data_IF_913800804362
#
_entry.id   IF_913800804362
#
_cell.length_a   1.000
_cell.length_b   1.000
_cell.length_c   1.000
_cell.angle_alpha   90.00
_cell.angle_beta   90.00
_cell.angle_gamma   90.00
#
_symmetry.space_group_name_H-M   'P 1'
#
loop_
_entity.id
_entity.type
_entity.pdbx_description
1 polymer ?
#
# COMPACT_ATOMS: atom_id res chain seq x y z
N UNK A 1 4.95 6.43 -22.02
CA UNK A 1 4.04 8.11 -21.76
C UNK A 1 5.11 8.61 -21.49
N UNK A 2 4.99 10.34 -21.07
CA UNK A 2 6.28 10.86 -20.76
C UNK A 2 6.57 11.40 -18.83
N UNK A 3 5.81 10.21 -17.87
CA UNK A 3 5.98 10.18 -16.76
C UNK A 3 7.31 8.77 -17.10
N UNK A 4 6.78 7.45 -17.88
CA UNK A 4 7.77 6.50 -18.19
C UNK A 4 9.09 7.02 -18.54
N UNK A 5 8.95 7.46 -19.20
CA UNK A 5 10.09 7.89 -20.22
C UNK A 5 10.83 8.87 -19.17
N UNK A 6 10.41 9.44 -18.02
CA UNK A 6 11.25 10.19 -17.23
C UNK A 6 12.14 9.58 -16.41
N UNK A 7 11.31 8.23 -16.20
CA UNK A 7 11.63 6.95 -14.74
C UNK A 7 12.79 6.10 -15.30
N UNK A 8 12.62 6.12 -17.13
CA UNK A 8 13.45 5.44 -17.73
C UNK A 8 14.67 5.90 -17.90
N UNK A 9 14.89 7.26 -17.89
CA UNK A 9 15.85 8.39 -17.74
C UNK A 9 16.64 8.52 -16.36
N UNK A 10 16.17 8.39 -15.15
CA UNK A 10 16.68 8.44 -14.24
C UNK A 10 17.28 7.24 -13.93
N UNK A 11 16.77 5.91 -14.35
CA UNK A 11 17.37 4.59 -14.03
C UNK A 11 18.63 4.60 -15.05
N UNK A 12 18.97 5.14 -16.13
CA UNK A 12 20.13 5.54 -16.76
C UNK A 12 21.27 5.90 -16.12
N UNK A 13 21.10 6.53 -15.04
CA UNK A 13 21.93 6.90 -13.70
C UNK A 13 22.51 5.78 -12.91
N UNK A 14 21.29 4.63 -13.01
CA UNK A 14 22.08 3.77 -11.48
C UNK A 14 22.37 2.57 -12.16
N UNK A 15 23.66 2.62 -10.69
CA UNK A 15 24.98 1.67 -11.14
C UNK A 15 24.26 -0.09 -10.86
N UNK A 16 23.47 -0.26 -10.24
CA UNK A 16 22.51 -1.59 -9.20
C UNK A 16 21.70 -2.06 -10.52
N UNK A 17 22.01 -3.37 -10.60
CA UNK A 17 20.97 -3.99 -11.23
C UNK A 17 19.29 -3.58 -11.05
N UNK A 18 18.72 -3.46 -12.57
CA UNK A 18 17.49 -3.07 -12.64
C UNK A 18 16.43 -4.22 -13.13
N UNK A 19 15.12 -4.52 -12.26
CA UNK A 19 14.37 -5.51 -12.76
C UNK A 19 13.22 -5.08 -13.02
N UNK A 20 12.60 -5.16 -14.17
CA UNK A 20 10.95 -4.78 -14.65
C UNK A 20 10.66 -5.92 -14.12
N UNK A 21 9.31 -5.15 -13.21
CA UNK A 21 8.30 -5.82 -12.95
C UNK A 21 6.98 -5.73 -13.45
N UNK A 22 6.98 -6.46 -14.45
CA UNK A 22 5.47 -6.57 -15.11
C UNK A 22 3.95 -6.85 -13.93
N UNK A 23 3.52 -6.07 -13.47
CA UNK A 23 2.03 -6.51 -12.56
C UNK A 23 0.99 -6.27 -13.03
N UNK A 24 -0.11 -7.19 -12.06
CA UNK A 24 -1.42 -7.00 -13.13
C UNK A 24 -1.82 -8.01 -14.38
N UNK A 25 -0.39 -8.87 -14.61
CA UNK A 25 -1.11 -9.64 -15.98
C UNK A 25 -1.87 -10.85 -15.71
N UNK A 26 -2.94 -10.69 -14.69
CA UNK A 26 -4.39 -11.63 -14.18
C UNK A 26 -5.26 -10.20 -14.92
N UNK A 27 -5.12 -9.37 -15.56
CA UNK A 27 -6.21 -8.28 -16.35
C UNK A 27 -5.81 -8.29 -18.03
N UNK A 28 -4.88 -9.07 -18.22
CA UNK A 28 -4.57 -9.35 -19.71
C UNK A 28 -5.24 -10.27 -20.41
N UNK A 29 -6.52 -9.96 -21.02
CA UNK A 29 -7.47 -10.73 -21.83
C UNK A 29 -6.44 -11.68 -22.93
N UNK A 30 -5.45 -11.16 -23.19
CA UNK A 30 -4.72 -11.97 -24.33
C UNK A 30 -3.05 -11.59 -23.38
N UNK A 31 -2.55 -13.26 -23.77
CA UNK A 31 -1.05 -13.38 -23.08
C UNK A 31 -0.31 -12.62 -24.09
N UNK A 32 -0.13 -13.01 -25.32
CA UNK A 32 -0.03 -12.69 -26.20
C UNK A 32 0.68 -10.88 -26.42
N UNK A 33 -0.09 -9.59 -25.41
CA UNK A 33 0.37 -8.48 -25.67
C UNK A 33 1.16 -8.08 -24.41
N UNK A 34 1.91 -8.78 -23.40
CA UNK A 34 2.60 -9.21 -22.54
C UNK A 34 3.85 -8.67 -23.06
N UNK A 35 4.21 -9.50 -24.49
CA UNK A 35 5.66 -9.57 -24.80
C UNK A 35 5.57 -8.42 -25.98
N UNK A 36 4.66 -7.65 -26.61
CA UNK A 36 4.66 -6.05 -26.98
C UNK A 36 5.01 -5.37 -25.82
N UNK A 37 4.17 -5.29 -25.00
CA UNK A 37 4.79 -4.24 -23.19
C UNK A 37 6.19 -4.72 -23.24
N UNK A 38 6.42 -5.36 -22.62
CA UNK A 38 7.56 -5.54 -21.96
C UNK A 38 8.75 -5.64 -23.67
N UNK A 39 8.68 -5.49 -24.79
CA UNK A 39 9.36 -5.34 -25.99
C UNK A 39 9.73 -4.04 -25.37
N UNK A 40 8.67 -3.09 -25.34
CA UNK A 40 8.32 -1.72 -25.39
C UNK A 40 9.55 -0.46 -24.10
N UNK A 41 9.38 -1.77 -23.12
CA UNK A 41 10.51 -1.19 -22.44
C UNK A 41 11.80 -1.40 -22.68
N UNK A 42 12.31 -2.74 -22.71
CA UNK A 42 13.15 -3.34 -22.98
C UNK A 42 13.80 -2.90 -24.02
N UNK A 43 13.39 -1.94 -25.27
CA UNK A 43 14.44 -1.18 -26.39
C UNK A 43 14.74 -0.31 -25.61
N UNK A 44 14.49 0.52 -25.17
CA UNK A 44 14.39 2.15 -24.24
C UNK A 44 15.55 1.76 -23.09
N UNK A 45 15.60 0.19 -22.21
CA UNK A 45 16.85 0.45 -21.39
C UNK A 45 17.03 -1.67 -21.09
N UNK A 46 18.07 -1.25 -20.65
CA UNK A 46 18.42 -2.96 -20.40
C UNK A 46 18.05 -3.39 -19.11
N UNK A 47 17.25 -3.91 -18.98
CA UNK A 47 17.07 -4.42 -17.37
C UNK A 47 17.88 -6.49 -17.18
N UNK A 48 18.24 -6.24 -16.12
CA UNK A 48 18.77 -7.57 -15.56
C UNK A 48 18.31 -8.37 -15.45
N UNK A 49 16.57 -8.38 -15.42
CA UNK A 49 15.94 -9.17 -15.57
C UNK A 49 14.70 -8.52 -15.52
N UNK A 50 13.09 -9.63 -16.18
CA UNK A 50 12.17 -9.10 -16.38
C UNK A 50 11.17 -9.98 -15.68
N UNK A 51 10.27 -9.80 -14.71
CA UNK A 51 9.43 -10.85 -14.55
C UNK A 51 8.21 -10.35 -14.36
N UNK A 52 7.13 -11.12 -14.90
CA UNK A 52 5.55 -11.02 -14.97
C UNK A 52 5.07 -11.38 -13.80
N UNK A 53 4.36 -10.52 -13.11
CA UNK A 53 3.45 -10.98 -12.10
C UNK A 53 2.16 -11.23 -11.94
N UNK A 54 1.30 -11.49 -11.03
CA UNK A 54 -0.27 -10.79 -10.40
C UNK A 54 -0.10 -10.62 -8.89
N UNK A 55 0.56 -9.74 -8.20
CA UNK A 55 0.15 -9.38 -6.90
C UNK A 55 -1.27 -10.02 -6.11
N UNK A 56 -2.39 -9.68 -7.02
CA UNK A 56 -3.87 -10.40 -6.94
C UNK A 56 -3.75 -11.40 -6.42
N UNK A 57 -3.58 -12.32 -7.39
CA UNK A 57 -2.91 -13.98 -7.47
C UNK A 57 -1.57 -14.60 -7.29
N UNK A 58 -1.07 -13.45 -6.44
CA UNK A 58 -0.14 -14.35 -5.87
C UNK A 58 1.16 -15.53 -6.70
N UNK A 59 0.39 -15.04 -8.15
CA UNK A 59 1.19 -15.37 -9.14
C UNK A 59 2.88 -15.09 -9.41
N UNK A 60 3.81 -16.13 -9.95
CA UNK A 60 5.40 -15.82 -9.73
C UNK A 60 6.10 -15.34 -8.65
N UNK A 61 5.41 -14.96 -7.68
CA UNK A 61 6.58 -13.90 -6.91
C UNK A 61 7.45 -15.19 -6.21
N UNK A 62 7.65 -16.06 -5.94
CA UNK A 62 8.76 -17.09 -5.84
C UNK A 62 9.72 -17.02 -6.96
N UNK A 63 9.54 -16.73 -8.38
CA UNK A 63 10.32 -16.82 -9.78
C UNK A 63 11.03 -15.35 -8.98
N UNK A 64 10.08 -14.07 -9.09
CA UNK A 64 10.36 -12.58 -8.73
C UNK A 64 11.56 -12.54 -7.20
N UNK A 65 11.30 -13.47 -6.04
CA UNK A 65 11.85 -13.54 -4.96
C UNK A 65 13.33 -13.91 -5.62
N UNK A 66 13.41 -15.21 -5.89
CA UNK A 66 14.50 -15.71 -7.08
C UNK A 66 15.67 -15.21 -7.67
N UNK A 67 14.96 -13.89 -8.37
CA UNK A 67 15.80 -13.55 -9.51
C UNK A 67 16.41 -11.94 -8.64
N UNK A 68 15.34 -11.42 -7.61
CA UNK A 68 15.79 -10.40 -6.53
C UNK A 68 17.21 -11.02 -5.73
N UNK A 69 17.22 -12.18 -4.98
CA UNK A 69 17.95 -13.09 -4.73
C UNK A 69 19.89 -12.87 -5.64
N UNK A 70 19.64 -13.43 -6.34
CA UNK A 70 20.99 -13.43 -7.63
C UNK A 70 21.62 -12.20 -7.48
N UNK A 71 21.01 -10.91 -7.49
CA UNK A 71 21.53 -9.79 -7.49
C UNK A 71 21.81 -9.19 -5.59
N UNK A 72 21.58 -10.01 -4.98
CA UNK A 72 21.92 -9.68 -3.20
C UNK A 72 23.24 -10.47 -2.65
N UNK A 73 24.43 -9.39 -2.29
CA UNK A 73 25.75 -9.88 -1.70
C UNK A 73 25.25 -10.82 -0.59
N UNK A 74 26.49 -11.68 -0.40
CA UNK A 74 25.93 -12.16 0.97
C UNK A 74 26.52 -11.37 2.10
N UNK A 75 25.88 -10.98 3.37
CA UNK A 75 26.03 -10.27 4.36
C UNK A 75 25.38 -10.88 5.53
N UNK A 76 25.85 -10.21 6.58
CA UNK A 76 25.33 -10.78 7.88
C UNK A 76 23.93 -10.10 7.97
N UNK A 77 23.08 -10.91 8.67
CA UNK A 77 21.45 -10.47 8.55
C UNK A 77 21.46 -9.03 9.33
N UNK A 78 20.64 -7.90 8.77
CA UNK A 78 19.99 -6.68 9.33
C UNK A 78 19.24 -6.34 10.25
N UNK A 79 18.62 -7.64 10.15
CA UNK A 79 16.82 -7.75 10.89
C UNK A 79 17.27 -9.15 11.13
N UNK A 80 16.15 -9.24 12.97
CA UNK A 80 15.69 -10.58 13.22
C UNK A 80 15.13 -11.53 12.57
N UNK A 81 14.90 -12.84 12.84
CA UNK A 81 14.34 -13.11 11.65
C UNK A 81 13.01 -13.63 11.94
N UNK A 82 12.71 -13.06 13.33
CA UNK A 82 10.90 -13.12 13.65
C UNK A 82 10.69 -11.96 13.38
N UNK A 83 11.48 -10.65 12.62
CA UNK A 83 10.69 -9.75 12.02
C UNK A 83 10.09 -9.65 10.72
N UNK A 84 8.85 -9.44 11.12
CA UNK A 84 7.78 -9.22 9.31
C UNK A 84 8.01 -8.07 8.98
N UNK A 85 8.53 -7.04 9.35
CA UNK A 85 8.61 -5.72 8.71
C UNK A 85 9.53 -4.57 9.71
N UNK A 86 10.36 -3.66 8.87
CA UNK A 86 10.57 -2.76 9.49
C UNK A 86 10.07 -1.38 10.25
N UNK A 87 8.26 -1.24 9.41
CA UNK A 87 7.67 -0.60 8.99
C UNK A 87 7.29 -0.69 10.62
N UNK A 88 6.79 1.27 10.94
CA UNK A 88 6.21 0.82 12.31
C UNK A 88 5.04 0.34 12.40
N UNK A 89 4.65 -0.12 13.49
CA UNK A 89 3.29 -0.51 13.30
C UNK A 89 1.97 -0.19 12.88
N UNK A 90 2.02 1.30 13.60
CA UNK A 90 1.17 2.37 13.45
C UNK A 90 0.87 2.30 12.02
N UNK A 91 2.02 2.51 10.80
CA UNK A 91 2.22 2.80 9.71
C UNK A 91 1.12 1.72 9.04
N UNK A 92 1.63 0.66 9.31
CA UNK A 92 0.55 -1.23 8.93
C UNK A 92 -0.70 -0.71 9.15
N UNK A 93 -0.80 -0.33 10.79
CA UNK A 93 -2.65 0.29 11.19
C UNK A 93 -3.36 0.55 9.95
N UNK A 94 -2.67 1.81 9.66
CA UNK A 94 -3.48 2.89 8.74
C UNK A 94 -3.29 2.38 7.50
N UNK A 95 -2.59 1.21 7.02
CA UNK A 95 -2.72 1.09 5.36
C UNK A 95 -3.85 0.55 5.63
N UNK A 96 -3.79 -0.78 6.56
CA UNK A 96 -4.76 -1.31 6.28
C UNK A 96 -6.36 -0.90 6.65
N UNK A 97 -6.47 -0.39 7.54
CA UNK A 97 -7.57 0.31 8.00
C UNK A 97 -7.81 1.37 6.38
N UNK A 98 -7.10 1.48 5.56
CA UNK A 98 -7.16 2.08 4.55
C UNK A 98 -7.74 1.47 3.07
N UNK A 99 -6.88 0.32 3.10
CA UNK A 99 -7.39 -0.72 2.77
C UNK A 99 -9.11 -0.99 2.41
N UNK A 100 -9.44 -1.32 3.83
CA UNK A 100 -10.73 -1.56 3.98
C UNK A 100 -11.97 -0.73 3.79
N UNK A 101 -11.46 0.96 3.72
CA UNK A 101 -12.54 2.27 3.03
C UNK A 101 -12.37 1.81 1.41
N UNK A 102 -11.45 1.67 1.04
CA UNK A 102 -10.81 1.81 -0.27
C UNK A 102 -11.58 0.44 -0.73
N UNK A 103 -11.71 -0.82 -0.30
CA UNK A 103 -12.65 -1.66 -0.80
C UNK A 103 -13.95 -1.28 -0.44
N UNK A 104 -14.05 -0.76 0.03
CA UNK A 104 -15.73 -0.74 0.71
C UNK A 104 -16.55 0.46 0.01
N UNK A 105 -15.99 1.15 -0.61
CA UNK A 105 -16.44 2.18 -1.52
C UNK A 105 -16.13 2.70 -2.20
N UNK A 106 -16.95 3.45 -3.55
CA UNK A 106 -16.75 3.17 -5.01
C UNK A 106 -16.50 4.99 -5.49
N UNK A 107 -16.45 4.70 -6.81
CA UNK A 107 -16.67 5.88 -7.66
C UNK A 107 -14.83 7.13 -7.19
N UNK A 108 -15.30 8.19 -6.86
CA UNK A 108 -14.40 8.93 -6.54
C UNK A 108 -13.29 9.08 -5.11
N UNK A 109 -14.44 8.52 -3.87
CA UNK A 109 -14.18 8.33 -2.98
C UNK A 109 -12.98 7.63 -2.46
N UNK A 110 -12.49 6.56 -3.05
CA UNK A 110 -11.02 6.04 -2.96
C UNK A 110 -9.77 7.03 -3.58
N UNK A 111 -9.94 7.75 -4.20
CA UNK A 111 -8.48 8.39 -4.92
C UNK A 111 -8.28 9.68 -3.61
N UNK A 112 -9.45 9.92 -2.44
CA UNK A 112 -9.44 10.98 -1.98
C UNK A 112 -9.02 11.16 -0.40
N UNK A 113 -9.04 9.31 -0.09
CA UNK A 113 -8.68 9.09 1.36
C UNK A 113 -6.96 9.18 1.88
N UNK A 114 -7.19 9.82 3.07
CA UNK A 114 -6.17 9.45 3.94
C UNK A 114 -6.45 8.40 5.27
N UNK A 115 -5.60 8.01 5.50
CA UNK A 115 -5.64 7.86 7.66
C UNK A 115 -4.52 8.08 7.95
N UNK A 116 -4.50 8.28 9.28
CA UNK A 116 -3.57 8.89 10.39
C UNK A 116 -4.45 7.99 11.80
N UNK A 117 -2.96 7.75 12.26
CA UNK A 117 -3.30 7.06 13.20
C UNK A 117 -2.98 8.20 14.39
N UNK A 118 -3.96 8.78 15.38
CA UNK A 118 -4.22 9.22 16.39
C UNK A 118 -3.43 9.15 17.64
N UNK A 119 -3.47 7.71 17.90
CA UNK A 119 -3.39 7.20 18.74
C UNK A 119 -3.09 5.54 19.05
N UNK A 120 -1.83 6.04 19.85
CA UNK A 120 -1.54 3.81 19.16
C UNK A 120 -0.83 3.44 21.02
N UNK A 121 -1.10 2.75 21.47
CA UNK A 121 -1.24 2.59 23.31
C UNK A 121 -0.95 0.71 23.33
N UNK A 122 -0.17 0.49 24.16
CA UNK A 122 0.04 -0.86 24.77
C UNK A 122 -0.74 -0.97 25.98
N UNK A 123 -2.00 -1.14 26.47
CA UNK A 123 -2.33 -1.94 27.66
C UNK A 123 -1.61 -2.67 28.62
N UNK A 124 -1.89 -2.27 30.16
CA UNK A 124 -1.35 -3.29 30.77
C UNK A 124 -1.63 -4.90 30.60
N UNK A 125 -2.79 -5.18 29.75
CA UNK A 125 -3.36 -6.67 29.71
C UNK A 125 -2.52 -7.01 28.47
N UNK A 126 -1.44 -5.93 27.70
CA UNK A 126 -1.02 -6.42 26.28
C UNK A 126 -2.07 -6.03 25.34
N UNK A 127 -3.35 -5.40 25.79
CA UNK A 127 -4.36 -5.19 24.49
C UNK A 127 -4.07 -3.83 23.98
N UNK A 128 -3.62 -3.61 22.44
CA UNK A 128 -3.61 -2.67 21.43
C UNK A 128 -4.91 -1.50 21.58
N UNK A 129 -5.03 -0.16 21.85
CA UNK A 129 -5.98 0.81 21.77
C UNK A 129 -5.17 1.47 20.09
N UNK A 130 -6.36 1.56 19.67
CA UNK A 130 -5.64 2.15 17.94
C UNK A 130 -6.70 3.25 17.66
N UNK A 131 -6.85 4.62 18.01
CA UNK A 131 -7.27 5.76 17.42
C UNK A 131 -7.03 5.84 16.21
N UNK A 132 -8.28 6.06 14.85
CA UNK A 132 -7.71 6.64 13.80
C UNK A 132 -8.73 7.45 13.08
N UNK A 133 -8.22 8.52 12.30
CA UNK A 133 -8.81 9.53 11.58
C UNK A 133 -8.28 9.11 10.28
N UNK A 134 -10.02 8.70 9.74
CA UNK A 134 -9.87 8.77 7.79
C UNK A 134 -10.28 10.29 7.91
N UNK A 135 -9.62 10.55 7.36
CA UNK A 135 -9.74 12.12 6.25
C UNK A 135 -10.35 11.72 4.76
N UNK A 136 -11.29 12.78 4.53
CA UNK A 136 -11.53 12.73 3.21
C UNK A 136 -12.03 14.29 2.91
N UNK A 137 -11.89 14.71 1.16
CA UNK A 137 -12.13 15.88 1.45
C UNK A 137 -13.01 16.92 0.82
N UNK A 138 -14.61 15.88 1.31
CA UNK A 138 -16.03 16.48 1.21
C UNK A 138 -16.88 15.93 1.79
N UNK A 139 -17.92 16.97 2.79
CA UNK A 139 -19.11 16.07 3.42
C UNK A 139 -19.96 15.24 3.07
N UNK A 140 -19.74 15.11 1.93
CA UNK A 140 -20.43 14.14 1.01
C UNK A 140 -19.93 12.29 1.28
N UNK A 141 -19.18 12.73 0.94
CA UNK A 141 -17.90 11.74 1.08
C UNK A 141 -18.22 10.87 2.54
N UNK A 142 -17.21 11.88 3.37
CA UNK A 142 -17.84 11.65 4.71
C UNK A 142 -19.21 10.63 5.19
N UNK A 143 -20.29 11.49 4.89
CA UNK A 143 -21.73 10.53 4.90
C UNK A 143 -21.54 9.16 3.97
N UNK A 144 -20.92 9.05 2.82
CA UNK A 144 -21.09 7.21 2.44
C UNK A 144 -19.71 6.57 2.79
N UNK A 145 -18.37 7.13 3.62
CA UNK A 145 -17.92 6.51 4.41
C UNK A 145 -18.32 5.78 5.54
N UNK A 146 -19.34 7.42 6.38
CA UNK A 146 -19.63 6.54 7.88
C UNK A 146 -20.97 5.51 7.58
N UNK A 147 -21.73 5.83 6.39
CA UNK A 147 -22.83 4.99 5.85
C UNK A 147 -24.27 5.17 6.56
N UNK A 148 -25.66 4.77 6.30
CA UNK A 148 -26.53 4.60 6.88
C UNK A 148 -26.03 4.51 8.39
N UNK A 149 -26.65 5.50 9.61
CA UNK A 149 -26.29 5.06 10.65
C UNK A 149 -24.89 4.29 11.17
N UNK A 150 -23.86 4.33 10.77
CA UNK A 150 -22.54 4.37 10.94
C UNK A 150 -22.56 2.84 10.41
N UNK A 151 -23.03 2.24 9.53
CA UNK A 151 -23.01 0.74 9.49
C UNK A 151 -21.71 0.48 8.36
N UNK A 152 -21.77 1.25 7.40
CA UNK A 152 -20.95 0.58 6.17
C UNK A 152 -18.68 1.31 7.20
N UNK A 153 -19.00 2.54 8.07
CA UNK A 153 -17.91 2.38 9.28
C UNK A 153 -17.67 1.48 10.30
N UNK A 154 -18.90 0.94 11.00
CA UNK A 154 -18.65 -0.36 11.79
C UNK A 154 -18.32 -1.54 11.04
N UNK A 155 -18.53 -1.85 10.25
CA UNK A 155 -17.88 -3.11 9.14
C UNK A 155 -16.75 -2.69 8.52
N UNK A 156 -15.89 -1.91 7.94
CA UNK A 156 -14.80 -1.45 8.32
C UNK A 156 -13.82 -1.73 9.26
N UNK A 157 -14.24 -0.76 10.24
CA UNK A 157 -13.65 -1.27 11.68
C UNK A 157 -13.57 -2.70 12.18
N UNK A 158 -14.82 -3.31 11.96
CA UNK A 158 -14.96 -4.77 12.20
C UNK A 158 -13.34 -5.86 11.38
N UNK A 159 -13.44 -5.43 10.33
CA UNK A 159 -12.56 -5.89 9.06
C UNK A 159 -11.33 -5.94 9.50
N UNK A 160 -10.55 -4.43 9.30
CA UNK A 160 -9.37 -3.73 10.13
C UNK A 160 -9.44 -4.12 11.04
N UNK A 161 -9.73 -4.44 12.22
CA UNK A 161 -9.43 -4.85 13.50
C UNK A 161 -8.88 -6.29 13.35
N UNK A 162 -9.56 -7.37 12.94
CA UNK A 162 -9.26 -8.17 11.92
C UNK A 162 -7.71 -8.85 11.70
N UNK A 163 -7.52 -8.19 10.73
CA UNK A 163 -6.36 -8.03 10.33
C UNK A 163 -5.13 -7.52 11.12
N UNK A 164 -5.17 -6.03 11.72
CA UNK A 164 -4.73 -5.98 12.88
C UNK A 164 -4.53 -6.98 13.81
N UNK A 165 -5.26 -7.32 14.46
CA UNK A 165 -5.21 -8.52 15.53
C UNK A 165 -4.56 -9.61 14.68
N UNK A 166 -4.51 -10.22 13.70
CA UNK A 166 -4.11 -11.23 12.89
C UNK A 166 -2.24 -11.01 12.47
N UNK A 167 -2.11 -9.63 12.61
CA UNK A 167 -0.77 -9.18 12.13
C UNK A 167 -0.27 -8.90 13.85
N UNK A 168 -0.47 -8.38 14.60
CA UNK A 168 0.12 -8.27 15.51
C UNK A 168 0.04 -8.99 17.29
N UNK A 169 -0.88 -9.99 16.76
CA UNK A 169 -0.86 -11.45 17.72
C UNK A 169 -1.83 -11.03 18.79
N UNK A 170 -1.88 -9.46 19.06
CA UNK A 170 -2.89 -8.75 20.31
C UNK A 170 -4.19 -8.45 20.08
N UNK A 171 -5.14 -8.48 20.84
CA UNK A 171 -6.51 -7.82 20.59
C UNK A 171 -6.44 -6.51 20.94
N UNK A 172 -7.13 -6.24 19.89
CA UNK A 172 -7.37 -4.35 19.62
C UNK A 172 -8.62 -4.42 19.64
N UNK A 173 -8.72 -2.59 20.14
CA UNK A 173 -9.54 -2.05 20.44
C UNK A 173 -9.43 -0.72 19.46
N UNK A 174 -10.10 -1.04 18.61
CA UNK A 174 -10.02 0.36 17.17
C UNK A 174 -11.07 1.27 16.91
N UNK A 175 -10.74 2.69 17.52
CA UNK A 175 -11.52 3.43 17.73
C UNK A 175 -11.62 4.39 16.18
N UNK A 176 -12.62 4.69 15.45
CA UNK A 176 -12.90 5.68 13.73
C UNK A 176 -12.92 6.09 14.11
N UNK A 177 -12.65 7.49 13.24
CA UNK A 177 -13.14 8.30 13.01
C UNK A 177 -13.13 9.18 11.88
N UNK A 178 -14.46 10.04 11.00
CA UNK A 178 -14.11 10.53 9.67
C UNK A 178 -14.31 11.85 9.71
N UNK A 179 -13.19 12.53 9.21
CA UNK A 179 -13.18 13.61 9.60
C UNK A 179 -12.78 14.40 8.33
N UNK A 180 -13.48 15.87 7.64
CA UNK A 180 -13.21 16.45 6.63
C UNK A 180 -11.83 17.35 6.81
N UNK A 181 -10.75 17.44 5.45
CA UNK A 181 -9.87 18.12 5.40
C UNK A 181 -10.07 18.45 4.01
N UNK A 182 -10.72 19.56 2.88
CA UNK A 182 -10.91 19.85 1.93
C UNK A 182 -9.19 20.53 1.39
N UNK A 183 -9.17 19.70 -0.37
CA UNK A 183 -8.08 20.12 -0.88
C UNK A 183 -6.64 19.44 -0.27
N UNK A 184 -6.72 18.28 0.46
CA UNK A 184 -5.36 17.92 0.99
C UNK A 184 -4.44 17.48 0.41
N UNK A 185 -4.87 16.65 -0.87
CA UNK A 185 -4.22 16.07 -1.47
C UNK A 185 -2.72 17.32 -2.54
N UNK A 186 -3.40 18.53 -2.46
CA UNK A 186 -2.34 19.98 -3.06
C UNK A 186 -2.17 20.32 -2.18
N UNK A 187 -1.85 19.97 -0.41
CA UNK A 187 -0.82 20.77 0.58
C UNK A 187 0.00 19.89 1.18
N UNK A 188 1.09 20.41 1.05
CA UNK A 188 2.36 20.04 0.80
C UNK A 188 2.97 19.34 2.28
N UNK A 189 1.88 20.32 3.45
CA UNK A 189 1.95 19.97 5.00
C UNK A 189 0.96 18.73 4.90
N UNK A 190 -0.14 18.41 4.37
CA UNK A 190 -0.78 17.77 4.42
C UNK A 190 -0.38 16.19 3.91
N UNK A 191 0.19 16.58 2.95
CA UNK A 191 1.29 14.93 2.49
C UNK A 191 2.12 14.53 3.71
N UNK A 192 2.86 15.04 3.55
CA UNK A 192 3.86 14.79 5.23
C UNK A 192 3.15 14.38 5.65
N UNK A 193 2.29 14.54 6.41
CA UNK A 193 1.61 14.24 7.77
C UNK A 193 0.72 13.01 7.64
N UNK A 194 0.13 12.93 6.17
CA UNK A 194 -0.06 11.52 5.90
C UNK A 194 0.96 10.26 5.44
N UNK A 195 2.12 10.48 5.31
CA UNK A 195 3.05 9.87 5.33
C UNK A 195 3.53 9.62 3.71
N UNK A 196 3.00 10.79 3.12
CA UNK A 196 2.92 10.88 1.13
C UNK A 196 4.29 11.81 1.11
N UNK A 197 5.59 11.75 1.73
CA UNK A 197 6.89 11.94 0.89
C UNK A 197 7.06 11.85 -0.12
N UNK A 198 6.96 12.64 -1.13
CA UNK A 198 7.93 12.99 -2.22
C UNK A 198 9.44 13.48 -2.28
#
# INVERSE_FOLDING_TARGET
GAGEDYILEQLRNVKTPVILVANKIDKLADKGKLFGIIESYTKDFTFAAVVPVSALKDTEFPGLVNEITKYLPEGPAYFPDDMITDQPERIIAAEMIREKVLRSTRDEVPHSIAVEIDEFKVRDNDDIYIRANIFVERESQKGIVIGAKGSLLKKIGEQARKDIESLLGNKVFLDLWVKVKPDWRNKDKALKQFGYEG
#
